data_IF_119050558344
#
_entry.id   IF_119050558344
#
_cell.length_a   1.000
_cell.length_b   1.000
_cell.length_c   1.000
_cell.angle_alpha   90.00
_cell.angle_beta   90.00
_cell.angle_gamma   90.00
#
_symmetry.space_group_name_H-M   'P 1'
#
loop_
_entity.id
_entity.type
_entity.pdbx_description
1 polymer ?
#
# COMPACT_ATOMS: atom_id res chain seq x y z
N UNK A 1 4.21 0.90 7.23
CA UNK A 1 4.50 2.78 6.70
C UNK A 1 4.94 2.35 5.29
N UNK A 2 4.06 3.52 4.40
CA UNK A 2 4.85 3.54 3.04
C UNK A 2 5.30 4.63 3.17
N UNK A 3 6.54 4.69 2.51
CA UNK A 3 7.13 6.27 2.11
C UNK A 3 7.83 6.30 0.71
N UNK A 4 7.63 7.42 -0.12
CA UNK A 4 7.65 7.94 -1.47
C UNK A 4 8.46 9.15 -1.30
N UNK A 5 9.84 9.34 -2.21
CA UNK A 5 10.25 10.33 -2.73
C UNK A 5 9.89 10.73 -4.10
N UNK A 6 9.66 12.17 -4.15
CA UNK A 6 8.75 12.44 -5.56
C UNK A 6 10.02 13.62 -5.70
N UNK A 7 10.74 13.66 -6.37
CA UNK A 7 10.90 14.82 -7.73
C UNK A 7 10.44 16.04 -7.90
N UNK A 8 10.94 17.21 -7.42
CA UNK A 8 10.22 18.20 -7.92
C UNK A 8 10.07 18.29 -9.54
N UNK A 9 8.53 18.04 -10.31
CA UNK A 9 7.67 17.71 -11.30
C UNK A 9 7.95 19.24 -12.42
N UNK A 10 8.00 20.24 -11.78
CA UNK A 10 7.82 21.58 -12.62
C UNK A 10 8.91 21.61 -12.99
N UNK A 11 9.11 21.90 -14.35
CA UNK A 11 10.85 23.13 -14.44
C UNK A 11 10.95 23.92 -14.11
N UNK A 12 11.54 24.46 -13.42
CA UNK A 12 12.12 25.73 -12.93
C UNK A 12 12.71 26.99 -14.60
N UNK A 13 11.26 27.92 -14.71
CA UNK A 13 12.09 28.61 -15.80
C UNK A 13 13.01 29.28 -15.79
N UNK A 14 13.89 29.57 -16.99
CA UNK A 14 14.85 29.57 -17.97
C UNK A 14 15.82 29.15 -17.11
N UNK A 15 16.08 28.06 -16.06
CA UNK A 15 17.21 27.36 -15.06
C UNK A 15 17.72 26.37 -16.01
N UNK A 16 17.01 25.45 -16.86
CA UNK A 16 17.55 24.32 -17.12
C UNK A 16 17.91 24.59 -18.62
N UNK A 17 19.40 24.32 -19.25
CA UNK A 17 19.95 23.89 -20.12
C UNK A 17 19.17 23.04 -20.69
N UNK A 18 18.70 23.24 -22.19
CA UNK A 18 19.22 21.66 -22.82
C UNK A 18 19.43 21.88 -24.53
N UNK A 19 18.69 20.94 -25.52
CA UNK A 19 19.28 21.19 -26.64
C UNK A 19 17.91 21.11 -27.49
N UNK A 20 17.77 22.29 -28.66
CA UNK A 20 16.16 21.98 -29.86
C UNK A 20 16.58 21.42 -30.57
N UNK A 21 16.32 19.75 -30.76
CA UNK A 21 16.35 18.56 -31.18
C UNK A 21 16.25 18.99 -32.76
N UNK A 22 15.83 20.01 -33.45
CA UNK A 22 15.59 20.05 -34.82
C UNK A 22 17.02 20.87 -35.23
N UNK A 23 17.87 21.74 -34.84
CA UNK A 23 19.05 22.68 -35.24
C UNK A 23 19.96 22.14 -34.53
N UNK A 24 20.25 21.47 -33.37
CA UNK A 24 20.93 20.69 -32.32
C UNK A 24 21.92 22.19 -31.74
N UNK A 25 20.86 23.16 -31.37
CA UNK A 25 21.79 24.16 -31.24
C UNK A 25 21.30 24.34 -29.76
N UNK A 26 22.02 25.38 -28.70
CA UNK A 26 21.65 25.49 -27.09
C UNK A 26 20.71 26.19 -27.08
N UNK A 27 19.55 25.72 -26.48
CA UNK A 27 17.92 26.14 -25.83
C UNK A 27 17.83 25.74 -24.41
N UNK A 28 16.76 26.56 -23.77
CA UNK A 28 16.34 26.76 -22.32
C UNK A 28 15.08 25.69 -22.44
N UNK A 29 14.96 25.21 -21.30
CA UNK A 29 14.15 24.19 -20.77
C UNK A 29 12.45 24.96 -21.21
N UNK A 30 11.43 24.91 -21.36
CA UNK A 30 9.95 25.34 -21.66
C UNK A 30 9.85 24.46 -20.20
N UNK A 31 9.13 25.46 -19.34
CA UNK A 31 7.70 24.90 -18.29
C UNK A 31 6.39 24.10 -18.92
N UNK A 32 5.56 23.45 -18.74
CA UNK A 32 4.36 22.90 -18.95
C UNK A 32 3.41 23.57 -17.90
N UNK A 33 3.90 23.44 -16.92
CA UNK A 33 3.19 23.64 -15.65
C UNK A 33 3.67 24.60 -14.44
N UNK A 34 2.75 25.10 -13.97
CA UNK A 34 3.23 26.58 -13.18
C UNK A 34 3.81 26.00 -11.17
N UNK A 35 3.00 25.11 -10.88
CA UNK A 35 2.79 24.44 -9.34
C UNK A 35 4.54 24.48 -8.87
N UNK A 36 4.49 25.10 -7.60
CA UNK A 36 5.80 25.24 -6.58
C UNK A 36 5.78 23.46 -6.14
N UNK A 37 4.64 23.32 -5.91
CA UNK A 37 4.66 21.69 -5.24
C UNK A 37 3.75 20.90 -5.48
N UNK A 38 4.04 19.86 -5.89
CA UNK A 38 2.86 18.59 -6.29
C UNK A 38 3.01 17.52 -5.33
N UNK A 39 3.81 17.43 -4.12
CA UNK A 39 3.83 16.38 -2.91
C UNK A 39 2.50 15.95 -2.35
N UNK A 40 1.51 16.80 -1.70
CA UNK A 40 0.21 16.72 -1.43
C UNK A 40 -0.79 16.04 -2.27
N UNK A 41 -0.67 16.49 -3.44
CA UNK A 41 -1.23 16.26 -4.56
C UNK A 41 -0.78 14.38 -5.19
N UNK A 42 0.61 13.92 -4.71
CA UNK A 42 1.19 12.75 -4.97
C UNK A 42 0.85 12.15 -4.18
N UNK A 43 0.79 12.20 -2.88
CA UNK A 43 0.04 11.53 -1.63
C UNK A 43 -1.04 10.84 -1.57
N UNK A 44 -2.32 11.55 -2.76
CA UNK A 44 -3.14 10.90 -2.98
C UNK A 44 -3.16 9.86 -3.60
N UNK A 45 -2.63 10.35 -4.88
CA UNK A 45 -2.01 9.52 -5.57
C UNK A 45 -0.96 8.06 -5.39
N UNK A 46 -0.25 8.30 -4.52
CA UNK A 46 0.28 7.41 -4.02
C UNK A 46 -0.41 6.32 -3.11
N UNK A 47 -1.49 7.11 -2.01
CA UNK A 47 -2.31 6.19 -1.33
C UNK A 47 -3.73 5.11 -2.24
N UNK A 48 -4.01 5.70 -3.28
CA UNK A 48 -4.70 4.97 -4.91
C UNK A 48 -4.29 3.85 -5.31
N UNK A 49 -2.56 4.25 -5.52
CA UNK A 49 -1.95 2.87 -5.99
C UNK A 49 -1.73 1.98 -4.81
N UNK A 50 -1.39 2.21 -3.51
CA UNK A 50 -1.68 1.18 -2.07
C UNK A 50 -3.00 0.45 -2.27
N UNK A 51 -3.74 1.56 -2.52
CA UNK A 51 -4.94 0.69 -2.07
C UNK A 51 -5.82 -0.25 -3.08
N UNK A 52 -4.79 0.35 -4.66
CA UNK A 52 -5.18 -0.89 -5.33
C UNK A 52 -4.44 -2.37 -5.83
N UNK A 53 -3.04 -1.95 -5.40
CA UNK A 53 -2.11 -3.72 -4.79
C UNK A 53 -2.87 -4.19 -3.59
N UNK A 54 -3.27 -3.68 -2.38
CA UNK A 54 -3.97 -3.92 -1.56
C UNK A 54 -5.05 -5.00 -1.79
N UNK A 55 -5.94 -3.92 -2.90
CA UNK A 55 -7.57 -4.70 -3.08
C UNK A 55 -6.72 -5.73 -4.09
N UNK A 56 -5.99 -6.01 -4.77
CA UNK A 56 -5.88 -7.08 -5.87
C UNK A 56 -4.63 -8.36 -5.02
N UNK A 57 -4.16 -8.05 -3.58
CA UNK A 57 -3.91 -9.04 -2.71
C UNK A 57 -4.91 -9.90 -1.96
N UNK A 58 -5.83 -8.93 -1.75
CA UNK A 58 -7.04 -9.15 -0.91
C UNK A 58 -7.73 -10.50 -2.23
N UNK A 59 -8.46 -9.86 -2.93
CA UNK A 59 -8.78 -10.68 -3.86
C UNK A 59 -7.92 -11.76 -4.64
N UNK A 60 -6.68 -12.08 -4.82
CA UNK A 60 -5.99 -13.06 -5.17
C UNK A 60 -5.79 -13.90 -4.02
N UNK A 61 -5.95 -13.71 -2.85
CA UNK A 61 -5.63 -14.35 -1.57
C UNK A 61 -7.21 -15.06 -1.12
N UNK A 62 -8.31 -14.32 -0.82
CA UNK A 62 -9.86 -14.35 -0.40
C UNK A 62 -10.64 -14.82 -2.11
N UNK A 63 -10.31 -14.29 -3.20
CA UNK A 63 -11.06 -14.41 -4.35
C UNK A 63 -12.65 -14.06 -3.95
N UNK A 64 -13.74 -14.60 -4.45
CA UNK A 64 -15.31 -13.92 -4.36
C UNK A 64 -15.34 -13.09 -6.09
N UNK A 65 -16.34 -13.46 -6.26
CA UNK A 65 -17.08 -12.83 -7.07
C UNK A 65 -18.20 -11.86 -7.21
N UNK A 66 -18.19 -11.19 -4.89
CA UNK A 66 -19.08 -9.99 -5.09
C UNK A 66 -18.36 -10.09 -3.85
N UNK A 67 -18.48 -8.72 -2.91
CA UNK A 67 -18.37 -7.92 -2.19
C UNK A 67 -18.70 -8.79 -0.88
N UNK A 68 -19.86 -9.63 -1.01
CA UNK A 68 -20.35 -10.20 0.43
C UNK A 68 -19.13 -11.73 0.66
N UNK A 69 -19.58 -12.09 -1.11
CA UNK A 69 -18.46 -13.52 -0.85
C UNK A 69 -16.97 -13.21 -0.12
N UNK A 70 -16.20 -12.13 -0.95
CA UNK A 70 -14.85 -11.41 -0.39
C UNK A 70 -14.84 -11.76 1.38
N UNK A 71 -16.31 -10.46 1.74
CA UNK A 71 -16.35 -10.74 2.84
C UNK A 71 -16.00 -11.54 3.86
N UNK A 72 -16.77 -12.78 3.69
CA UNK A 72 -17.59 -13.90 4.35
C UNK A 72 -16.08 -14.49 4.10
N UNK A 73 -14.98 -14.75 3.30
CA UNK A 73 -13.88 -15.57 2.90
C UNK A 73 -12.97 -14.61 4.04
N UNK A 74 -12.71 -13.53 3.75
CA UNK A 74 -12.40 -12.76 4.95
C UNK A 74 -12.14 -12.55 6.40
N UNK A 75 -13.84 -12.84 6.61
CA UNK A 75 -14.22 -12.98 8.43
C UNK A 75 -13.50 -14.39 9.00
N UNK A 76 -14.15 -15.52 7.72
CA UNK A 76 -13.75 -16.87 8.01
C UNK A 76 -12.05 -17.68 8.33
N UNK A 77 -11.25 -16.44 7.96
CA UNK A 77 -9.88 -16.30 7.50
C UNK A 77 -9.34 -16.49 9.02
N UNK A 78 -10.18 -14.45 9.86
CA UNK A 78 -10.04 -13.98 10.86
C UNK A 78 -10.30 -14.94 11.91
N UNK A 79 -11.58 -15.66 11.88
CA UNK A 79 -12.03 -16.35 13.14
C UNK A 79 -10.95 -17.77 12.53
N UNK A 80 -10.23 -18.14 12.00
CA UNK A 80 -9.54 -19.30 11.96
C UNK A 80 -8.06 -18.85 12.41
N UNK A 81 -7.44 -17.47 12.94
CA UNK A 81 -6.39 -17.05 12.64
C UNK A 81 -6.61 -16.16 14.51
N UNK A 82 -8.00 -16.49 14.69
CA UNK A 82 -8.09 -16.15 16.00
C UNK A 82 -8.02 -17.45 17.11
N UNK A 83 -8.97 -18.44 16.64
CA UNK A 83 -8.63 -19.88 17.54
C UNK A 83 -7.17 -20.16 17.92
N UNK A 84 -6.13 -20.01 16.68
CA UNK A 84 -4.49 -20.06 16.64
C UNK A 84 -3.95 -19.46 17.80
N UNK A 85 -4.52 -18.04 18.14
CA UNK A 85 -4.03 -17.23 18.69
C UNK A 85 -4.44 -17.39 19.87
N UNK A 86 -5.62 -17.61 20.74
CA UNK A 86 -6.09 -17.93 21.74
C UNK A 86 -5.20 -18.86 22.68
N UNK A 87 -4.45 -17.90 23.34
CA UNK A 87 -3.90 -18.85 24.22
C UNK A 87 -4.65 -19.09 25.35
N UNK A 88 -5.64 -19.01 25.60
CA UNK A 88 -6.61 -19.37 26.83
C UNK A 88 -7.33 -20.64 27.11
N UNK A 89 -7.09 -21.64 26.04
CA UNK A 89 -7.55 -22.78 25.81
C UNK A 89 -5.58 -24.06 26.03
N UNK A 90 -4.91 -23.32 26.02
CA UNK A 90 -3.60 -23.99 26.30
C UNK A 90 -3.05 -23.51 27.97
N UNK A 91 -3.49 -22.51 28.23
CA UNK A 91 -3.87 -22.84 30.11
C UNK A 91 -4.92 -23.45 30.49
N UNK A 92 -5.85 -24.05 29.84
CA UNK A 92 -6.86 -25.06 30.35
C UNK A 92 -6.18 -26.26 30.26
N UNK A 93 -5.25 -26.41 29.12
CA UNK A 93 -4.75 -27.95 28.86
C UNK A 93 -3.74 -28.32 30.88
N UNK A 94 -3.16 -26.80 31.06
CA UNK A 94 -2.44 -27.19 32.04
C UNK A 94 -3.31 -27.12 33.35
N UNK A 95 -4.53 -26.58 33.77
CA UNK A 95 -5.29 -26.75 34.56
C UNK A 95 -5.49 -27.89 35.00
N UNK A 96 -6.29 -28.87 33.69
CA UNK A 96 -6.80 -30.31 33.74
C UNK A 96 -5.85 -31.36 34.37
N UNK A 97 -4.58 -31.02 33.89
CA UNK A 97 -3.28 -31.55 34.04
C UNK A 97 -2.56 -32.59 35.61
N UNK A 98 -3.28 -31.51 36.39
CA UNK A 98 -2.39 -32.01 37.89
C UNK A 98 -4.03 -32.39 38.68
N UNK A 99 -4.05 -33.82 38.57
CA UNK A 99 -4.72 -34.46 40.01
C UNK A 99 -4.82 -36.03 39.31
N UNK A 100 -3.09 -36.68 39.39
CA UNK A 100 -2.87 -38.02 39.80
C UNK A 100 -1.70 -37.87 40.13
N UNK A 101 -1.07 -37.86 41.88
CA UNK A 101 -0.52 -38.89 42.33
C UNK A 101 -0.90 -38.95 43.70
N UNK A 102 -0.61 -40.25 44.48
CA UNK A 102 -1.37 -39.93 45.78
C UNK A 102 -0.70 -39.63 46.82
#
# INVERSE_FOLDING_TARGET
RVRAAMKPISTVPRALKTVDMATGEAATGIHQRSDVCAVPAAGVVAETMVALVLARAVLKKFGGDSVEETKRNVQSYLEYVGTRLDWSDAASDVADGEVADG
#
